data_IF_930167184209
#
_entry.id   IF_930167184209
#
_cell.length_a   1.000
_cell.length_b   1.000
_cell.length_c   1.000
_cell.angle_alpha   90.00
_cell.angle_beta   90.00
_cell.angle_gamma   90.00
#
_symmetry.space_group_name_H-M   'P 1'
#
loop_
_entity.id
_entity.type
_entity.pdbx_description
1 polymer ?
#
# COMPACT_ATOMS: atom_id res chain seq x y z
N UNK A 1 -33.32 3.07 29.27
CA UNK A 1 -33.05 1.33 28.72
C UNK A 1 -33.11 1.58 27.27
N UNK A 2 -33.47 2.70 26.53
CA UNK A 2 -33.71 2.77 24.99
C UNK A 2 -32.09 2.64 25.02
N UNK A 3 -31.70 3.56 25.52
CA UNK A 3 -30.06 4.12 24.63
C UNK A 3 -28.88 2.89 24.99
N UNK A 4 -29.38 1.67 26.31
CA UNK A 4 -28.39 1.25 25.95
C UNK A 4 -28.68 -0.14 25.19
N UNK A 5 -29.94 -0.96 24.54
CA UNK A 5 -30.00 -1.46 23.69
C UNK A 5 -29.36 -0.98 22.32
N UNK A 6 -29.84 0.45 21.63
CA UNK A 6 -28.99 0.58 20.45
C UNK A 6 -27.80 0.72 20.62
N UNK A 7 -26.86 0.87 21.83
CA UNK A 7 -25.23 1.03 22.00
C UNK A 7 -24.77 -0.51 22.15
N UNK A 8 -25.84 -1.45 22.27
CA UNK A 8 -25.39 -2.89 22.21
C UNK A 8 -25.57 -3.39 20.67
N UNK A 9 -26.91 -3.17 19.77
CA UNK A 9 -26.29 -2.75 18.26
C UNK A 9 -25.42 -1.95 18.18
N UNK A 10 -24.86 -1.15 17.07
CA UNK A 10 -24.01 -1.16 16.89
C UNK A 10 -22.60 -1.58 17.05
N UNK A 11 -22.50 -1.77 18.35
CA UNK A 11 -20.92 -2.79 19.02
C UNK A 11 -20.88 -4.26 18.55
N UNK A 12 -21.71 -5.06 18.28
CA UNK A 12 -22.01 -6.65 17.66
C UNK A 12 -21.31 -6.03 16.25
N UNK A 13 -21.57 -5.51 15.23
CA UNK A 13 -21.57 -4.78 14.04
C UNK A 13 -20.09 -4.45 13.85
N UNK A 14 -19.84 -3.43 15.22
CA UNK A 14 -17.99 -3.39 15.29
C UNK A 14 -17.03 -4.33 15.32
N UNK A 15 -17.41 -4.98 16.90
CA UNK A 15 -16.44 -5.78 16.64
C UNK A 15 -16.41 -7.31 16.08
N UNK A 16 -17.13 -7.18 15.33
CA UNK A 16 -17.01 -8.13 14.07
C UNK A 16 -16.08 -7.69 13.18
N UNK A 17 -16.58 -5.93 12.96
CA UNK A 17 -15.74 -5.80 11.27
C UNK A 17 -14.35 -5.55 12.44
N UNK A 18 -13.68 -5.39 13.50
CA UNK A 18 -12.88 -5.19 13.95
C UNK A 18 -11.81 -6.32 14.33
N UNK A 19 -12.58 -7.53 14.63
CA UNK A 19 -11.97 -8.79 14.48
C UNK A 19 -11.74 -9.43 13.23
N UNK A 20 -12.67 -9.50 12.18
CA UNK A 20 -12.29 -9.75 10.82
C UNK A 20 -11.51 -9.34 10.14
N UNK A 21 -11.04 -7.97 10.70
CA UNK A 21 -10.31 -6.85 10.00
C UNK A 21 -11.15 -6.49 8.99
N UNK A 22 -12.26 -6.65 8.73
CA UNK A 22 -13.03 -6.57 7.03
C UNK A 22 -12.91 -4.59 6.62
N UNK A 23 -12.59 -4.72 5.55
CA UNK A 23 -12.74 -3.12 4.88
C UNK A 23 -13.54 -3.12 3.84
N UNK A 24 -14.42 -4.43 3.10
CA UNK A 24 -15.51 -4.59 2.33
C UNK A 24 -16.71 -5.06 2.69
N UNK A 25 -17.65 -4.55 2.47
CA UNK A 25 -18.88 -5.55 2.91
C UNK A 25 -18.91 -7.46 2.57
N UNK A 26 -18.30 -7.32 1.34
CA UNK A 26 -18.12 -8.69 1.03
C UNK A 26 -16.75 -9.09 1.58
N UNK A 27 -15.96 -8.76 2.21
CA UNK A 27 -15.01 -9.46 2.96
C UNK A 27 -15.87 -9.30 3.83
N UNK A 28 -16.39 -8.82 4.91
CA UNK A 28 -16.86 -8.86 6.39
C UNK A 28 -18.42 -10.15 5.94
N UNK A 29 -19.13 -10.29 4.82
CA UNK A 29 -19.78 -11.20 4.33
C UNK A 29 -19.64 -12.53 4.70
N UNK A 30 -18.36 -13.08 3.86
CA UNK A 30 -17.71 -14.08 3.45
C UNK A 30 -16.84 -14.71 4.47
N UNK A 31 -16.50 -13.67 6.00
CA UNK A 31 -15.64 -13.94 7.04
C UNK A 31 -16.74 -14.44 7.95
N UNK A 32 -17.87 -13.86 7.96
CA UNK A 32 -19.27 -14.05 8.65
C UNK A 32 -19.94 -15.67 8.77
N UNK A 33 -19.40 -16.45 10.24
CA UNK A 33 -20.39 -17.64 10.38
C UNK A 33 -21.54 -17.98 9.85
N UNK A 34 -22.86 -18.88 10.10
CA UNK A 34 -23.73 -19.23 10.15
C UNK A 34 -24.49 -18.61 11.28
N UNK A 35 -24.29 -18.65 12.73
CA UNK A 35 -24.74 -18.23 13.77
C UNK A 35 -24.54 -16.75 13.83
N UNK A 36 -23.66 -16.17 13.23
CA UNK A 36 -23.28 -14.27 13.34
C UNK A 36 -24.06 -14.16 12.24
N UNK A 37 -24.18 -14.51 11.56
CA UNK A 37 -24.83 -14.09 10.32
C UNK A 37 -26.44 -13.64 11.05
N UNK A 38 -27.40 -14.88 11.93
CA UNK A 38 -28.70 -14.92 12.00
C UNK A 38 -28.68 -14.27 12.97
N UNK A 39 -27.45 -14.01 14.43
CA UNK A 39 -27.29 -12.98 15.39
C UNK A 39 -27.71 -11.70 14.46
N UNK A 40 -26.96 -11.43 13.34
CA UNK A 40 -27.09 -10.15 13.02
C UNK A 40 -28.24 -9.59 12.62
N UNK A 41 -29.10 -11.09 11.86
CA UNK A 41 -30.51 -10.61 11.10
C UNK A 41 -31.45 -10.85 12.41
N UNK A 42 -31.22 -10.90 13.55
CA UNK A 42 -32.27 -11.12 14.72
C UNK A 42 -32.14 -9.62 15.26
N UNK A 43 -30.98 -9.09 15.16
CA UNK A 43 -30.32 -7.89 15.91
C UNK A 43 -31.02 -6.41 14.91
N UNK A 44 -30.43 -6.44 13.73
CA UNK A 44 -30.56 -5.33 12.56
C UNK A 44 -31.69 -5.23 11.80
N UNK A 45 -32.04 -6.94 11.51
CA UNK A 45 -33.06 -6.69 10.25
C UNK A 45 -32.53 -7.26 9.55
N UNK A 46 -33.15 -6.32 8.18
CA UNK A 46 -33.00 -5.94 6.85
C UNK A 46 -31.55 -4.96 6.20
N UNK A 47 -31.90 -4.26 7.45
CA UNK A 47 -31.18 -3.40 7.09
C UNK A 47 -29.68 -3.21 7.81
N UNK A 48 -29.03 -4.50 7.82
CA UNK A 48 -27.94 -4.59 8.49
C UNK A 48 -26.98 -4.45 7.26
N UNK A 49 -26.78 -4.81 6.64
CA UNK A 49 -26.46 -4.24 5.32
C UNK A 49 -25.43 -2.83 4.89
N UNK A 50 -26.65 -1.76 5.66
CA UNK A 50 -26.01 -0.35 5.35
C UNK A 50 -25.77 0.04 6.61
N UNK A 51 -25.90 -0.53 7.82
CA UNK A 51 -25.06 -0.25 8.87
C UNK A 51 -23.68 -0.71 9.42
N UNK A 52 -23.57 -2.02 8.86
CA UNK A 52 -22.35 -2.73 8.53
C UNK A 52 -21.45 -2.16 7.88
N UNK A 53 -21.67 -1.50 6.62
CA UNK A 53 -20.93 -0.84 5.88
C UNK A 53 -20.64 0.98 6.20
N UNK A 54 -21.56 1.27 7.13
CA UNK A 54 -21.24 2.92 7.87
C UNK A 54 -20.03 1.99 9.11
N UNK A 55 -20.17 1.06 9.77
CA UNK A 55 -19.02 0.36 10.50
C UNK A 55 -18.32 0.33 10.14
N UNK A 56 -17.68 -0.36 8.64
CA UNK A 56 -16.50 -0.89 7.54
C UNK A 56 -16.27 0.81 7.59
N UNK A 57 -16.72 1.94 6.65
CA UNK A 57 -16.24 3.20 6.87
C UNK A 57 -16.08 3.80 7.97
N UNK A 58 -16.36 3.61 8.73
CA UNK A 58 -15.36 4.44 10.18
C UNK A 58 -14.08 3.21 10.17
N UNK A 59 -14.49 2.10 10.44
CA UNK A 59 -13.26 1.30 11.04
C UNK A 59 -12.20 1.54 9.78
N UNK A 60 -12.43 2.05 8.68
CA UNK A 60 -11.26 1.99 7.70
C UNK A 60 -10.65 3.46 7.77
N UNK A 61 -11.25 4.48 8.42
CA UNK A 61 -11.22 5.55 8.29
C UNK A 61 -10.60 5.96 9.38
N UNK A 62 -11.01 5.25 10.60
CA UNK A 62 -9.93 5.41 11.84
C UNK A 62 -8.13 4.81 11.74
N UNK A 63 -8.17 3.74 10.53
CA UNK A 63 -7.24 3.09 10.52
C UNK A 63 -6.37 3.93 9.22
N UNK A 64 -7.06 4.32 8.50
CA UNK A 64 -6.43 5.89 7.25
C UNK A 64 -6.08 6.73 8.37
N UNK A 65 -6.96 7.29 9.23
CA UNK A 65 -6.20 8.72 9.79
C UNK A 65 -4.73 8.07 10.25
N UNK A 66 -4.73 7.09 11.06
CA UNK A 66 -3.23 6.09 12.09
C UNK A 66 -2.32 6.31 11.18
N UNK A 67 -2.42 5.48 9.89
CA UNK A 67 -1.66 5.55 8.93
C UNK A 67 -1.12 6.97 8.52
N UNK A 68 -1.54 7.99 8.25
CA UNK A 68 -1.31 8.99 7.74
C UNK A 68 -0.39 9.92 8.40
N UNK A 69 -0.90 9.80 9.86
CA UNK A 69 0.04 10.52 10.79
C UNK A 69 0.75 9.63 11.63
N UNK A 70 0.59 8.56 11.84
CA UNK A 70 1.69 7.69 12.24
C UNK A 70 3.28 8.12 11.38
N UNK A 71 4.70 7.81 12.18
CA UNK A 71 5.60 7.83 11.65
C UNK A 71 6.16 6.11 11.20
N UNK A 72 6.39 6.47 9.67
CA UNK A 72 6.63 4.86 9.08
C UNK A 72 7.24 3.47 10.06
N UNK A 73 8.26 3.92 11.07
CA UNK A 73 8.77 2.83 12.06
C UNK A 73 8.13 2.91 12.66
N UNK A 74 6.84 3.74 13.43
CA UNK A 74 5.96 3.51 14.44
C UNK A 74 5.35 2.17 13.70
N UNK A 75 4.53 2.89 12.57
CA UNK A 75 3.66 1.60 11.97
C UNK A 75 4.42 0.04 11.55
N UNK A 76 5.25 0.31 10.99
CA UNK A 76 6.37 -1.32 11.09
C UNK A 76 6.35 -1.95 12.50
N UNK A 77 6.71 -1.17 13.64
CA UNK A 77 6.55 -1.82 14.90
C UNK A 77 5.51 -2.51 15.67
N UNK A 78 4.48 -1.80 15.24
CA UNK A 78 2.81 -1.76 15.73
C UNK A 78 1.89 -2.62 14.88
N UNK A 79 2.12 -2.62 13.42
CA UNK A 79 1.74 -3.32 12.44
C UNK A 79 2.23 -4.26 11.95
N UNK A 80 2.70 -5.38 12.57
CA UNK A 80 3.18 -6.07 11.78
C UNK A 80 2.87 -7.59 11.28
N UNK A 81 1.51 -7.18 10.77
CA UNK A 81 0.77 -8.75 10.32
C UNK A 81 -0.12 -8.46 9.09
N UNK A 82 0.48 -8.43 7.92
CA UNK A 82 -0.67 -9.02 6.75
C UNK A 82 -1.66 -9.95 7.08
N UNK A 83 -2.82 -9.97 6.90
CA UNK A 83 -3.86 -11.11 6.92
C UNK A 83 -3.51 -12.48 6.48
N UNK A 84 -2.54 -12.27 5.59
CA UNK A 84 -2.41 -13.54 5.23
C UNK A 84 -0.81 -14.33 5.70
N UNK A 85 -0.66 -13.52 7.11
CA UNK A 85 0.81 -13.69 7.83
C UNK A 85 0.74 -14.90 8.48
N UNK A 86 1.40 -16.19 8.86
CA UNK A 86 1.47 -17.09 9.71
C UNK A 86 1.98 -16.97 10.31
N UNK A 87 2.32 -15.59 11.21
CA UNK A 87 3.02 -15.32 12.31
C UNK A 87 4.38 -16.22 12.55
N UNK A 88 5.44 -16.36 11.73
CA UNK A 88 6.67 -16.61 11.69
C UNK A 88 7.39 -16.41 13.25
N UNK A 89 7.65 -17.83 14.11
CA UNK A 89 8.30 -17.66 15.13
C UNK A 89 9.82 -17.39 14.68
N UNK A 90 10.41 -17.93 13.81
CA UNK A 90 11.65 -17.71 13.70
C UNK A 90 11.95 -16.45 11.89
N UNK A 91 12.39 -15.17 11.79
CA UNK A 91 12.48 -14.64 10.62
C UNK A 91 14.10 -14.44 10.14
N UNK A 92 14.99 -14.90 11.26
CA UNK A 92 16.11 -14.72 10.51
C UNK A 92 16.08 -15.12 9.03
N UNK A 93 15.99 -16.48 8.84
CA UNK A 93 16.51 -17.17 7.31
C UNK A 93 16.25 -15.81 6.45
N UNK A 94 14.50 -15.19 6.66
CA UNK A 94 13.75 -14.44 5.78
C UNK A 94 14.92 -13.31 5.93
N UNK A 95 15.53 -12.76 6.83
CA UNK A 95 15.95 -11.36 7.40
C UNK A 95 17.48 -11.58 6.20
N UNK A 96 18.10 -12.49 6.36
CA UNK A 96 19.57 -12.88 5.88
C UNK A 96 18.98 -13.17 4.40
N UNK A 97 18.04 -13.66 4.08
CA UNK A 97 17.53 -12.89 2.50
C UNK A 97 17.69 -11.88 1.91
N UNK A 98 17.01 -11.21 2.53
CA UNK A 98 16.31 -9.55 1.98
C UNK A 98 18.25 -9.06 2.03
N UNK A 99 19.10 -9.22 3.35
CA UNK A 99 20.31 -8.58 3.01
C UNK A 99 21.00 -9.22 1.72
N UNK A 100 20.76 -11.10 1.25
CA UNK A 100 21.07 -11.25 0.16
C UNK A 100 20.71 -10.57 -0.96
N UNK A 101 19.35 -9.97 -0.96
CA UNK A 101 18.69 -9.40 -1.90
C UNK A 101 19.34 -8.39 -2.32
N UNK A 102 19.52 -7.56 -1.34
CA UNK A 102 20.33 -6.01 -1.55
C UNK A 102 21.60 -6.00 -2.02
N UNK A 103 22.27 -6.86 -1.32
CA UNK A 103 23.80 -7.37 -1.47
C UNK A 103 24.26 -7.73 -2.81
N UNK A 104 23.40 -8.35 -3.34
CA UNK A 104 23.65 -9.12 -5.04
C UNK A 104 23.26 -8.01 -6.00
N UNK A 105 22.60 -7.15 -5.44
CA UNK A 105 22.02 -5.87 -6.36
C UNK A 105 23.05 -5.04 -5.81
N UNK A 106 24.13 -5.18 -5.33
CA UNK A 106 25.08 -3.87 -4.80
C UNK A 106 24.31 -2.48 -4.44
N UNK A 107 23.30 -3.08 -3.33
CA UNK A 107 22.70 -1.70 -2.58
C UNK A 107 22.47 -1.72 -1.18
N UNK A 108 23.33 -0.51 -1.21
CA UNK A 108 23.46 -0.35 0.67
C UNK A 108 22.42 -0.33 0.87
N UNK A 109 21.98 -0.85 2.25
CA UNK A 109 20.67 -1.17 2.90
C UNK A 109 20.57 -0.20 3.92
N UNK A 110 21.65 0.50 4.86
CA UNK A 110 21.47 1.92 5.03
C UNK A 110 21.00 3.10 4.28
N UNK A 111 21.06 3.48 3.19
CA UNK A 111 21.05 4.04 2.41
C UNK A 111 19.56 4.01 1.88
N UNK A 112 19.18 2.84 1.35
CA UNK A 112 18.15 2.46 1.01
C UNK A 112 16.92 2.22 1.72
N UNK A 113 17.28 2.37 3.06
CA UNK A 113 16.16 1.97 3.73
C UNK A 113 16.12 3.28 4.54
N UNK A 114 17.29 4.18 4.51
CA UNK A 114 16.89 6.02 5.04
C UNK A 114 15.88 6.61 4.12
N UNK A 115 16.28 6.30 2.45
CA UNK A 115 15.44 6.96 1.70
C UNK A 115 14.01 6.42 1.49
N UNK A 116 13.98 5.22 1.78
CA UNK A 116 12.62 4.77 1.81
C UNK A 116 11.68 5.23 3.03
N UNK A 117 12.44 5.17 4.54
CA UNK A 117 11.62 6.09 5.23
C UNK A 117 11.53 7.54 5.16
N UNK A 118 12.23 8.18 4.34
CA UNK A 118 12.03 9.47 3.76
C UNK A 118 11.19 9.59 2.91
N UNK A 119 10.50 9.21 2.18
CA UNK A 119 9.50 8.88 1.26
C UNK A 119 8.35 8.16 1.90
N UNK A 120 8.06 7.68 3.03
CA UNK A 120 6.87 7.01 3.66
C UNK A 120 6.38 7.99 4.52
N UNK A 121 7.78 8.80 5.25
CA UNK A 121 7.47 9.53 6.02
C UNK A 121 7.21 11.15 5.21
N UNK A 122 6.84 11.19 4.62
CA UNK A 122 6.58 12.58 3.25
C UNK A 122 7.64 13.48 3.80
N UNK A 123 9.20 13.47 4.12
CA UNK A 123 10.11 13.99 4.50
C UNK A 123 10.69 15.18 3.76
N UNK A 124 10.42 14.63 2.39
CA UNK A 124 11.68 15.31 1.08
C UNK A 124 10.52 16.09 0.03
N UNK A 125 10.59 17.13 -0.12
CA UNK A 125 9.47 17.84 -1.30
C UNK A 125 10.51 17.93 -2.18
N UNK A 126 9.33 17.50 -3.41
CA UNK A 126 10.02 17.32 -4.47
C UNK A 126 10.57 15.84 -5.01
N UNK A 127 10.31 15.09 -4.33
CA UNK A 127 10.94 13.49 -4.39
C UNK A 127 10.28 12.86 -3.03
N UNK A 128 8.69 11.94 -3.40
CA UNK A 128 7.90 11.94 -2.94
C UNK A 128 7.72 9.93 -3.73
N UNK A 129 8.31 10.10 -4.73
CA UNK A 129 8.28 8.29 -4.97
C UNK A 129 9.87 7.32 -4.67
N UNK A 130 9.63 6.16 -4.32
CA UNK A 130 10.76 4.75 -4.24
C UNK A 130 10.27 4.17 -5.24
N UNK A 131 11.41 3.90 -6.10
CA UNK A 131 11.31 3.39 -7.95
C UNK A 131 12.16 1.88 -7.41
N UNK A 132 11.63 1.23 -7.69
CA UNK A 132 12.45 -0.38 -7.47
C UNK A 132 12.40 -0.84 -9.21
N UNK A 133 13.10 -0.39 -9.53
CA UNK A 133 13.49 -0.94 -11.44
C UNK A 133 14.15 -2.22 -11.69
N UNK A 134 14.19 -2.82 -13.06
CA UNK A 134 15.02 -4.04 -13.18
C UNK A 134 14.03 -5.27 -14.00
N UNK A 135 14.83 -5.74 -14.40
CA UNK A 135 14.32 -7.00 -15.07
C UNK A 135 12.83 -7.86 -14.33
N UNK A 136 12.39 -8.89 -14.95
CA UNK A 136 11.17 -9.41 -14.32
C UNK A 136 11.58 -10.39 -13.66
N UNK A 137 10.91 -11.00 -12.59
CA UNK A 137 11.25 -12.14 -11.45
C UNK A 137 12.84 -11.94 -10.35
N UNK A 138 12.77 -10.32 -10.54
CA UNK A 138 14.09 -9.84 -9.76
C UNK A 138 13.53 -9.72 -8.03
N UNK A 139 12.44 -9.80 -7.85
CA UNK A 139 12.00 -9.71 -6.45
C UNK A 139 11.41 -8.19 -5.78
N UNK A 140 10.84 -7.09 -7.05
CA UNK A 140 10.80 -5.85 -7.09
C UNK A 140 9.35 -5.60 -6.58
N UNK A 141 7.96 -6.39 -6.94
CA UNK A 141 7.00 -6.36 -6.33
C UNK A 141 6.56 -7.36 -5.22
N UNK A 142 7.43 -8.03 -4.81
CA UNK A 142 7.79 -8.62 -3.45
C UNK A 142 8.08 -8.23 -2.25
N UNK A 143 9.15 -7.57 -2.91
CA UNK A 143 9.48 -6.58 -1.80
C UNK A 143 8.64 -5.10 -1.44
N UNK A 144 8.04 -4.40 -2.50
CA UNK A 144 7.00 -3.14 -2.08
C UNK A 144 5.94 -3.95 -1.37
N UNK A 145 5.76 -5.11 -1.58
CA UNK A 145 4.13 -6.00 -0.93
C UNK A 145 4.21 -6.09 0.62
N UNK A 146 5.90 -6.31 0.84
CA UNK A 146 6.26 -6.78 2.17
C UNK A 146 5.64 -5.40 2.91
N UNK A 147 5.77 -3.89 2.59
CA UNK A 147 5.62 -2.64 3.25
C UNK A 147 3.86 -2.21 2.64
N UNK A 148 3.63 -2.30 1.28
CA UNK A 148 2.33 -1.63 1.02
C UNK A 148 1.37 -2.70 1.67
N UNK A 149 1.19 -3.70 1.82
CA UNK A 149 -0.01 -4.57 2.22
C UNK A 149 -0.60 -4.41 3.68
N UNK A 150 0.11 -3.98 4.49
CA UNK A 150 0.17 -3.54 5.60
C UNK A 150 -0.70 -2.03 5.65
N UNK A 151 -0.49 -1.49 4.71
CA UNK A 151 -1.55 0.17 4.75
C UNK A 151 -2.70 -0.10 3.80
N UNK A 152 -3.65 0.63 3.83
CA UNK A 152 -4.57 1.41 2.74
C UNK A 152 -3.78 1.49 1.87
N UNK A 153 -4.00 1.10 0.73
CA UNK A 153 -2.84 1.42 -0.50
C UNK A 153 -4.26 1.78 -1.90
N UNK A 154 -3.97 2.26 -2.99
CA UNK A 154 -4.39 2.66 -4.18
C UNK A 154 -3.53 2.21 -5.08
N UNK A 155 -3.76 1.71 -6.13
CA UNK A 155 -3.16 1.01 -7.27
C UNK A 155 -3.72 2.32 -8.73
N UNK A 156 -2.89 2.70 -9.38
CA UNK A 156 -2.80 3.01 -10.87
C UNK A 156 -2.68 2.12 -12.06
N UNK A 157 -3.82 1.75 -12.73
CA UNK A 157 -3.94 0.95 -13.78
C UNK A 157 -3.03 1.39 -15.01
N UNK A 158 -2.61 0.52 -15.78
CA UNK A 158 -1.16 0.29 -16.62
C UNK A 158 -2.30 0.85 -17.74
N UNK A 159 -3.82 1.10 -17.83
CA UNK A 159 -4.37 1.73 -18.83
C UNK A 159 -4.71 2.71 -19.11
N UNK A 160 -4.33 3.91 -17.96
CA UNK A 160 -4.12 4.95 -17.33
C UNK A 160 -4.57 6.36 -18.47
N UNK A 161 -3.90 6.23 -19.82
CA UNK A 161 -4.11 7.27 -21.02
C UNK A 161 -5.50 6.76 -21.52
N UNK A 162 -5.70 5.90 -20.91
CA UNK A 162 -7.43 5.92 -21.43
C UNK A 162 -8.66 6.66 -21.32
N UNK A 163 -8.24 6.89 -19.37
CA UNK A 163 -9.25 7.80 -18.61
C UNK A 163 -8.65 8.78 -18.01
N UNK A 164 -9.34 10.31 -17.81
CA UNK A 164 -8.68 10.95 -17.26
C UNK A 164 -9.06 10.92 -15.45
N UNK A 165 -9.77 9.42 -15.23
CA UNK A 165 -9.90 9.15 -13.73
C UNK A 165 -8.90 7.97 -13.07
N UNK A 166 -7.88 8.04 -14.00
CA UNK A 166 -6.74 7.05 -13.55
C UNK A 166 -6.09 6.98 -12.15
N UNK A 167 -6.02 8.57 -11.31
CA UNK A 167 -5.72 8.36 -10.03
C UNK A 167 -7.23 8.35 -8.75
N UNK A 168 -8.19 8.43 -9.56
CA UNK A 168 -9.03 8.42 -8.31
C UNK A 168 -9.34 7.32 -7.38
N UNK A 169 -8.50 6.48 -7.42
CA UNK A 169 -8.39 5.42 -6.99
C UNK A 169 -7.14 5.87 -5.72
N UNK A 170 -6.56 6.62 -5.68
CA UNK A 170 -5.82 7.05 -4.68
C UNK A 170 -6.62 7.90 -3.68
N UNK A 171 -7.41 8.62 -3.92
CA UNK A 171 -8.31 9.46 -2.83
C UNK A 171 -8.56 8.48 -1.99
N UNK A 172 -8.34 9.05 -0.46
CA UNK A 172 -8.41 8.58 1.18
C UNK A 172 -7.82 7.00 1.12
N UNK A 173 -6.62 7.56 0.55
CA UNK A 173 -5.60 6.29 0.85
C UNK A 173 -4.45 6.67 1.81
N UNK A 174 -3.40 5.74 1.68
CA UNK A 174 -2.56 6.14 2.99
C UNK A 174 -0.97 5.96 2.06
N UNK A 175 -1.28 5.02 0.68
CA UNK A 175 -0.05 4.70 0.12
C UNK A 175 -0.42 4.70 -1.64
N UNK A 176 0.37 5.52 -2.28
CA UNK A 176 0.00 4.81 -3.94
C UNK A 176 1.16 3.54 -4.01
N UNK A 177 0.58 2.31 -4.75
CA UNK A 177 1.11 1.15 -5.15
C UNK A 177 1.21 1.01 -6.73
N UNK A 178 2.39 1.20 -7.53
CA UNK A 178 2.16 1.31 -8.70
C UNK A 178 3.17 0.53 -9.39
N UNK A 179 2.74 -0.84 -10.08
CA UNK A 179 3.25 -1.96 -10.55
C UNK A 179 3.31 -1.85 -12.27
N UNK A 180 4.02 -1.29 -13.07
CA UNK A 180 4.47 -1.26 -14.56
C UNK A 180 3.78 0.10 -14.21
N UNK A 181 3.42 1.33 -13.91
CA UNK A 181 3.16 2.39 -14.36
C UNK A 181 3.55 2.94 -15.73
N UNK A 182 2.38 3.21 -16.93
CA UNK A 182 2.66 3.76 -17.99
C UNK A 182 1.65 5.44 -17.70
N UNK A 183 3.60 6.21 -17.20
CA UNK A 183 3.27 7.68 -17.69
C UNK A 183 3.63 7.86 -19.11
N UNK A 184 2.98 8.43 -19.65
CA UNK A 184 2.71 9.30 -21.56
C UNK A 184 2.65 10.88 -21.28
N UNK A 185 3.55 11.53 -22.34
CA UNK A 185 2.98 12.96 -23.14
C UNK A 185 1.58 13.56 -21.88
N UNK A 186 0.80 12.55 -22.25
CA UNK A 186 -1.03 13.14 -21.72
C UNK A 186 -0.68 13.52 -20.47
N UNK A 187 -0.37 12.52 -19.17
CA UNK A 187 -0.18 12.28 -17.59
C UNK A 187 0.83 12.60 -17.19
N UNK A 188 2.06 13.30 -17.74
CA UNK A 188 3.68 13.46 -17.40
C UNK A 188 3.15 14.54 -16.32
N UNK A 189 2.42 15.78 -16.40
CA UNK A 189 2.56 16.24 -15.48
C UNK A 189 1.57 16.19 -14.17
N UNK A 190 0.58 15.61 -14.29
CA UNK A 190 -0.03 14.79 -13.48
C UNK A 190 0.60 13.77 -12.53
N UNK A 191 1.99 13.28 -12.94
CA UNK A 191 2.85 12.04 -12.26
C UNK A 191 3.64 13.36 -11.68
N UNK A 192 4.34 14.67 -12.49
CA UNK A 192 4.91 15.29 -12.01
C UNK A 192 4.56 15.89 -10.55
N UNK A 193 3.53 16.31 -10.45
CA UNK A 193 2.49 16.67 -9.17
C UNK A 193 2.55 15.82 -8.00
N UNK A 194 2.23 14.19 -8.58
CA UNK A 194 2.20 13.34 -7.85
C UNK A 194 3.75 12.71 -6.95
N UNK A 195 4.60 12.78 -8.05
CA UNK A 195 5.54 12.09 -7.67
C UNK A 195 6.21 13.21 -6.79
N UNK A 196 6.03 14.31 -6.89
CA UNK A 196 6.60 15.44 -6.59
C UNK A 196 6.07 15.36 -4.92
N UNK A 197 4.91 14.95 -4.73
CA UNK A 197 4.33 15.26 -3.40
C UNK A 197 3.70 16.71 -3.28
N UNK A 198 2.76 16.99 -4.19
CA UNK A 198 2.08 18.65 -4.37
C UNK A 198 0.32 17.95 -4.30
N UNK A 199 -0.32 18.72 -3.82
CA UNK A 199 -1.79 18.59 -3.85
C UNK A 199 -2.13 18.73 -5.07
N UNK A 200 -3.03 18.23 -5.52
CA UNK A 200 -3.59 18.53 -7.06
C UNK A 200 -5.25 18.46 -7.42
N UNK A 201 -6.13 18.78 -8.16
CA UNK A 201 -7.35 18.35 -8.32
C UNK A 201 -7.26 17.42 -9.36
N UNK A 202 -8.42 16.30 -9.35
CA UNK A 202 -8.40 14.59 -9.77
C UNK A 202 -9.72 14.41 -10.34
N UNK A 203 -9.85 14.22 -11.23
CA UNK A 203 -11.05 14.13 -12.22
C UNK A 203 -12.09 12.99 -11.05
N UNK A 204 -13.00 12.76 -10.48
CA UNK A 204 -13.52 11.70 -10.12
C UNK A 204 -15.04 11.57 -10.85
N UNK A 205 -15.40 9.86 -11.09
CA UNK A 205 -16.31 9.63 -11.59
C UNK A 205 -17.90 10.33 -11.07
N UNK A 206 -18.28 10.28 -11.62
CA UNK A 206 -20.01 10.92 -11.22
C UNK A 206 -20.16 12.12 -10.05
N UNK A 207 -18.97 12.69 -9.53
CA UNK A 207 -18.95 13.35 -8.94
C UNK A 207 -17.65 14.90 -9.05
N UNK A 208 -18.18 15.86 -7.99
CA UNK A 208 -17.10 16.71 -8.75
C UNK A 208 -15.18 16.37 -8.29
N UNK A 209 -14.64 17.57 -9.14
CA UNK A 209 -13.18 16.89 -8.83
C UNK A 209 -12.45 16.83 -7.06
N UNK A 210 -12.22 15.97 -6.66
CA UNK A 210 -11.23 15.99 -5.77
C UNK A 210 -9.84 16.24 -5.54
N UNK A 211 -9.24 17.18 -4.29
CA UNK A 211 -8.12 17.52 -4.05
C UNK A 211 -7.79 16.20 -3.35
N UNK A 212 -6.37 15.87 -4.31
CA UNK A 212 -5.54 14.70 -4.06
C UNK A 212 -4.42 15.27 -3.19
N UNK A 213 -4.32 14.60 -2.31
CA UNK A 213 -3.57 15.30 -1.10
C UNK A 213 -1.99 14.00 -1.09
N UNK A 214 -0.77 15.06 -0.78
CA UNK A 214 0.35 13.79 -0.59
C UNK A 214 0.42 12.87 -0.09
N UNK A 215 0.42 11.92 -0.38
CA UNK A 215 0.87 10.63 0.01
C UNK A 215 2.23 9.50 -0.93
N UNK A 216 2.77 8.79 0.46
CA UNK A 216 3.93 8.22 -0.30
C UNK A 216 3.75 7.27 -1.43
N UNK A 217 4.86 7.11 -2.62
CA UNK A 217 4.48 6.74 -3.73
C UNK A 217 5.27 5.34 -4.01
N UNK A 218 5.18 3.70 -4.08
CA UNK A 218 5.77 2.94 -4.11
C UNK A 218 5.74 2.76 -5.92
N UNK A 219 6.44 2.42 -6.42
CA UNK A 219 6.67 1.87 -7.96
C UNK A 219 7.80 0.59 -8.24
N UNK A 220 7.36 -0.16 -8.91
CA UNK A 220 7.96 -1.27 -9.50
C UNK A 220 7.69 -1.07 -11.12
N UNK A 221 9.34 -1.35 -11.85
CA UNK A 221 9.23 -1.27 -13.23
C UNK A 221 10.34 -2.38 -14.12
N UNK A 222 9.53 -2.59 -14.93
CA UNK A 222 10.73 -3.44 -15.63
C UNK A 222 11.49 -2.72 -16.65
N UNK A 223 10.89 -1.60 -17.21
CA UNK A 223 11.47 -0.96 -18.10
C UNK A 223 11.84 0.80 -17.54
N UNK A 224 12.65 1.76 -18.32
CA UNK A 224 12.75 3.07 -17.39
C UNK A 224 11.39 3.42 -17.38
N UNK A 225 10.95 4.04 -16.32
CA UNK A 225 9.96 4.71 -16.11
C UNK A 225 9.12 5.62 -17.19
N UNK A 226 10.20 6.45 -17.53
CA UNK A 226 10.32 7.64 -18.30
C UNK A 226 9.94 7.23 -19.89
N UNK A 227 10.23 5.81 -20.31
CA UNK A 227 10.34 5.13 -21.48
C UNK A 227 9.28 5.52 -22.93
N UNK A 228 8.28 6.43 -22.49
CA UNK A 228 6.68 7.05 -22.87
C UNK A 228 7.16 8.72 -22.97
N UNK A 229 7.85 9.16 -22.45
CA UNK A 229 8.35 10.68 -21.95
C UNK A 229 9.37 11.10 -22.96
N UNK A 230 9.31 12.62 -22.99
CA UNK A 230 10.27 13.02 -23.71
C UNK A 230 11.39 13.86 -22.81
N UNK A 231 12.63 14.24 -23.39
CA UNK A 231 14.12 13.95 -22.50
C UNK A 231 14.01 15.25 -21.06
N UNK A 232 13.40 16.33 -21.07
CA UNK A 232 13.45 17.15 -19.77
C UNK A 232 12.36 16.89 -19.05
N UNK A 233 11.02 16.94 -19.43
CA UNK A 233 9.74 15.90 -18.60
C UNK A 233 10.22 14.41 -17.82
N UNK A 234 11.26 13.52 -18.85
CA UNK A 234 12.02 12.35 -18.08
C UNK A 234 12.64 12.88 -16.91
N UNK A 235 13.65 13.52 -17.59
CA UNK A 235 14.71 14.32 -16.32
C UNK A 235 13.53 15.02 -15.07
N UNK A 236 12.68 15.25 -15.18
CA UNK A 236 11.90 15.88 -13.94
C UNK A 236 11.19 14.91 -13.23
N UNK A 237 10.53 13.51 -13.85
CA UNK A 237 10.34 12.21 -13.25
C UNK A 237 11.34 12.01 -12.34
N UNK A 238 12.27 11.95 -12.79
CA UNK A 238 13.72 11.14 -12.05
C UNK A 238 13.48 11.94 -11.18
N UNK A 239 13.89 12.96 -11.16
CA UNK A 239 14.69 13.57 -9.78
C UNK A 239 13.61 13.58 -8.67
N UNK A 240 12.13 13.27 -8.98
CA UNK A 240 11.15 13.20 -8.18
C UNK A 240 11.07 11.89 -7.52
N UNK A 241 12.55 10.58 -8.04
CA UNK A 241 12.32 9.25 -7.57
C UNK A 241 13.37 9.10 -6.72
N UNK A 242 13.24 8.34 -5.61
CA UNK A 242 14.64 7.73 -4.82
C UNK A 242 14.95 6.08 -5.96
N UNK A 243 15.26 5.97 -6.97
CA UNK A 243 15.36 5.01 -7.71
C UNK A 243 16.75 4.06 -7.70
N UNK A 244 16.12 2.53 -7.33
CA UNK A 244 17.11 1.67 -6.87
C UNK A 244 16.78 0.39 -8.23
N UNK A 245 17.54 -0.56 -8.38
CA UNK A 245 17.53 -1.59 -9.55
C UNK A 245 17.30 -3.20 -9.05
N UNK A 246 17.18 -3.90 -9.21
CA UNK A 246 17.00 -5.15 -8.93
C UNK A 246 17.58 -5.66 -10.14
N UNK A 247 18.72 -6.47 -10.61
CA UNK A 247 19.02 -6.99 -11.63
C UNK A 247 19.00 -8.34 -11.58
N UNK A 248 19.79 -8.92 -10.49
CA UNK A 248 19.71 -10.41 -9.97
C UNK A 248 18.19 -11.64 -9.96
N UNK A 249 18.11 -12.52 -10.60
CA UNK A 249 16.64 -13.15 -10.82
C UNK A 249 16.42 -14.08 -9.22
N UNK A 250 15.47 -14.03 -8.70
CA UNK A 250 14.92 -14.66 -8.18
C UNK A 250 14.88 -16.12 -8.31
N UNK A 251 15.48 -16.83 -7.14
CA UNK A 251 15.69 -18.25 -7.61
C UNK A 251 16.70 -18.81 -8.69
N UNK A 252 17.83 -18.11 -8.85
CA UNK A 252 18.98 -18.01 -9.49
C UNK A 252 20.28 -18.66 -8.76
N UNK A 253 21.46 -18.72 -8.46
CA UNK A 253 22.47 -19.10 -7.76
C UNK A 253 22.89 -18.35 -6.57
N UNK A 254 23.20 -16.78 -7.34
CA UNK A 254 23.65 -15.42 -6.33
C UNK A 254 21.84 -15.51 -5.74
N UNK A 255 20.82 -15.56 -6.30
CA UNK A 255 19.82 -15.26 -5.21
C UNK A 255 18.85 -16.21 -5.57
N UNK A 256 19.08 -17.33 -4.39
CA UNK A 256 17.92 -18.46 -4.49
C UNK A 256 16.59 -18.14 -3.55
N UNK A 257 15.52 -19.04 -4.06
CA UNK A 257 14.14 -18.54 -3.31
C UNK A 257 14.11 -17.83 -2.00
N UNK A 258 13.12 -17.40 -1.63
CA UNK A 258 12.98 -17.28 -0.22
C UNK A 258 12.72 -18.08 0.52
N UNK A 259 13.22 -18.66 1.42
CA UNK A 259 13.46 -20.02 2.45
C UNK A 259 11.90 -20.09 2.57
N UNK A 260 10.84 -19.07 2.65
CA UNK A 260 9.52 -18.96 3.17
C UNK A 260 9.22 -18.07 2.08
N UNK A 261 7.74 -18.00 2.64
CA UNK A 261 6.52 -16.84 2.21
C UNK A 261 7.33 -16.06 3.20
N UNK A 262 7.53 -14.60 2.64
CA UNK A 262 8.02 -13.42 3.37
C UNK A 262 6.91 -12.55 3.21
N UNK A 263 6.82 -11.85 5.05
CA UNK A 263 5.72 -11.10 5.31
C UNK A 263 6.34 -9.98 6.37
N UNK A 264 5.31 -9.03 6.34
CA UNK A 264 5.66 -7.85 7.08
C UNK A 264 6.27 -8.01 8.22
N UNK A 265 6.14 -9.12 9.43
CA UNK A 265 7.03 -9.57 10.18
C UNK A 265 8.94 -9.51 10.17
N UNK A 266 9.30 -10.35 8.88
CA UNK A 266 10.30 -10.46 8.48
C UNK A 266 10.90 -8.57 8.02
N UNK A 267 10.30 -8.25 7.42
CA UNK A 267 10.54 -6.99 6.96
C UNK A 267 10.79 -6.30 7.92
N UNK A 268 9.58 -6.08 9.06
CA UNK A 268 9.87 -5.39 10.52
C UNK A 268 11.42 -5.45 10.82
N UNK A 269 11.46 -7.07 11.17
CA UNK A 269 13.04 -6.98 12.02
C UNK A 269 14.22 -6.84 11.38
N UNK A 270 14.23 -7.44 10.16
CA UNK A 270 15.27 -6.71 8.98
C UNK A 270 15.35 -5.14 8.87
N UNK A 271 14.66 -4.38 9.21
CA UNK A 271 14.04 -3.20 9.10
C UNK A 271 14.95 -2.50 10.39
N UNK A 272 15.20 -2.81 11.47
CA UNK A 272 15.44 -2.28 12.95
C UNK A 272 17.09 -3.16 13.27
N UNK A 273 17.53 -3.96 12.58
CA UNK A 273 18.58 -4.51 12.28
C UNK A 273 19.80 -3.84 11.64
#
# INVERSE_FOLDING_TARGET
MANITRKRRLDLLRNLVETYDARSFNELNLALTYDERDDIYGEYGPQWKETAEHCIQNYTMRILVEQQTSRFEDHIRTNSHNRDCQHPQYTLDGEHWLDRLLFVNRINKQEFLADLTRVMNKQVDRKNAFVLGGPTTTGKTLFVKLIADNYIYGTVQRSGDHSQFFLMNLLNKALALMEEPRITQLTVNDFKELLGGNAFDIHVKHQKDERLTRLPVLITTNNDLTYYVLGEDGKAIKERCFYYKFFVKVGSDELPLPPCKLCSCHFRNWYFK
#
